data_IF_448550546743
#
_entry.id   IF_448550546743
#
_cell.length_a   1.000
_cell.length_b   1.000
_cell.length_c   1.000
_cell.angle_alpha   90.00
_cell.angle_beta   90.00
_cell.angle_gamma   90.00
#
_symmetry.space_group_name_H-M   'P 1'
#
loop_
_entity.id
_entity.type
_entity.pdbx_description
1 polymer ?
#
# COMPACT_ATOMS: atom_id res chain seq x y z
N UNK A 1 -49.45 -39.68 23.14
CA UNK A 1 -48.16 -39.98 22.95
C UNK A 1 -47.99 -40.10 24.47
N UNK A 2 -47.69 -41.48 24.76
CA UNK A 2 -47.17 -41.86 25.88
C UNK A 2 -45.64 -41.06 26.42
N UNK A 3 -45.80 -40.83 28.10
CA UNK A 3 -44.84 -39.94 29.01
C UNK A 3 -43.53 -40.71 28.17
N UNK A 4 -42.94 -41.68 28.35
CA UNK A 4 -42.07 -42.03 27.30
C UNK A 4 -41.86 -41.68 25.89
N UNK A 5 -42.58 -41.63 25.16
CA UNK A 5 -42.44 -40.78 23.75
C UNK A 5 -42.44 -39.27 24.15
N UNK A 6 -43.35 -38.58 24.56
CA UNK A 6 -42.73 -37.10 25.19
C UNK A 6 -41.25 -37.05 25.48
N UNK A 7 -40.34 -37.78 26.12
CA UNK A 7 -39.52 -37.70 26.64
C UNK A 7 -38.09 -38.02 25.64
N UNK A 8 -38.65 -38.80 24.94
CA UNK A 8 -37.30 -39.24 23.20
C UNK A 8 -37.24 -38.13 22.12
N UNK A 9 -38.78 -37.88 22.28
CA UNK A 9 -38.97 -36.41 21.58
C UNK A 9 -38.04 -35.01 22.02
N UNK A 10 -38.22 -35.06 22.99
CA UNK A 10 -37.35 -33.80 23.98
C UNK A 10 -35.71 -33.84 23.55
N UNK A 11 -35.82 -35.33 24.45
CA UNK A 11 -33.82 -35.66 24.16
C UNK A 11 -33.43 -35.67 22.86
N UNK A 12 -34.17 -35.72 21.67
CA UNK A 12 -34.04 -35.88 20.26
C UNK A 12 -33.96 -34.02 19.82
N UNK A 13 -34.59 -33.64 19.87
CA UNK A 13 -34.56 -31.83 20.31
C UNK A 13 -33.42 -31.11 20.94
N UNK A 14 -33.33 -31.85 22.00
CA UNK A 14 -31.65 -31.15 22.88
C UNK A 14 -30.71 -31.70 21.84
N UNK A 15 -30.36 -33.01 21.65
CA UNK A 15 -29.20 -33.45 20.78
C UNK A 15 -29.26 -32.57 19.58
N UNK A 16 -30.27 -32.31 18.82
CA UNK A 16 -29.98 -31.27 17.57
C UNK A 16 -29.71 -29.81 17.69
N UNK A 17 -29.93 -28.90 19.04
CA UNK A 17 -29.79 -27.90 19.32
C UNK A 17 -28.44 -28.07 19.41
N UNK A 18 -27.75 -28.91 20.53
CA UNK A 18 -26.91 -28.79 21.17
C UNK A 18 -25.45 -29.38 19.61
N UNK A 19 -26.09 -30.19 18.84
CA UNK A 19 -25.22 -30.27 17.51
C UNK A 19 -25.36 -29.07 16.71
N UNK A 20 -26.32 -28.45 17.06
CA UNK A 20 -26.44 -27.01 15.76
C UNK A 20 -25.49 -25.81 15.99
N UNK A 21 -25.60 -25.89 18.03
CA UNK A 21 -24.76 -24.98 18.63
C UNK A 21 -23.29 -25.21 18.13
N UNK A 22 -23.05 -26.73 18.59
CA UNK A 22 -21.85 -27.15 18.08
C UNK A 22 -21.07 -26.86 16.72
N UNK A 23 -22.08 -26.84 16.02
CA UNK A 23 -22.19 -26.74 14.63
C UNK A 23 -21.67 -24.96 13.98
N UNK A 24 -22.07 -23.95 14.71
CA UNK A 24 -22.16 -22.66 14.97
C UNK A 24 -21.03 -22.41 15.44
N UNK A 25 -20.41 -23.15 16.59
CA UNK A 25 -19.19 -22.37 16.97
C UNK A 25 -17.85 -23.05 16.42
N UNK A 26 -18.44 -24.09 15.51
CA UNK A 26 -17.35 -24.73 15.37
C UNK A 26 -16.40 -24.12 13.30
N UNK A 27 -18.14 -23.79 13.19
CA UNK A 27 -18.05 -22.91 11.64
C UNK A 27 -17.34 -21.20 12.39
N UNK A 28 -17.62 -21.38 12.88
CA UNK A 28 -17.01 -19.60 14.12
C UNK A 28 -15.66 -19.20 14.14
N UNK A 29 -15.17 -21.12 14.45
CA UNK A 29 -13.88 -20.74 14.24
C UNK A 29 -12.99 -21.34 13.02
N UNK A 30 -13.69 -21.92 12.19
CA UNK A 30 -12.95 -22.35 11.04
C UNK A 30 -13.39 -21.62 9.72
N UNK A 31 -14.25 -20.44 9.75
CA UNK A 31 -14.75 -18.89 9.04
C UNK A 31 -13.62 -18.00 9.41
N UNK A 32 -12.90 -17.42 8.95
CA UNK A 32 -12.27 -16.04 9.52
C UNK A 32 -13.52 -15.17 9.15
N UNK A 33 -13.33 -14.42 10.13
CA UNK A 33 -14.19 -13.49 10.03
C UNK A 33 -14.29 -12.47 9.12
N UNK A 34 -15.33 -12.03 8.54
CA UNK A 34 -15.22 -11.02 7.07
C UNK A 34 -14.81 -9.74 7.61
N UNK A 35 -14.43 -8.89 6.17
CA UNK A 35 -13.68 -7.69 6.63
C UNK A 35 -15.31 -6.89 7.00
N UNK A 36 -15.18 -5.26 8.03
CA UNK A 36 -16.35 -4.99 8.33
C UNK A 36 -15.93 -3.48 8.57
N UNK A 37 -16.79 -2.70 8.34
CA UNK A 37 -16.41 -1.04 8.53
C UNK A 37 -15.91 -0.76 9.51
N UNK A 38 -14.59 -0.67 9.91
CA UNK A 38 -14.07 -0.60 11.30
C UNK A 38 -12.65 0.39 11.31
N UNK A 39 -12.68 1.58 11.75
CA UNK A 39 -11.62 2.95 11.36
C UNK A 39 -11.78 3.27 12.91
N UNK A 40 -10.09 3.51 13.01
CA UNK A 40 -10.42 4.23 14.09
C UNK A 40 -9.26 5.47 14.24
N UNK A 41 -9.14 6.42 15.04
CA UNK A 41 -7.87 7.65 15.00
C UNK A 41 -8.38 8.53 13.56
N UNK A 42 -9.48 8.53 13.07
CA UNK A 42 -9.70 9.26 11.91
C UNK A 42 -9.39 10.70 12.34
N UNK A 43 -10.29 11.08 13.27
CA UNK A 43 -9.88 12.59 13.85
C UNK A 43 -8.66 13.22 13.61
N UNK A 44 -7.35 12.38 14.24
CA UNK A 44 -6.23 12.79 14.69
C UNK A 44 -5.25 13.20 13.31
N UNK A 45 -5.71 11.94 12.24
CA UNK A 45 -5.21 12.13 10.86
C UNK A 45 -5.86 13.68 10.01
N UNK A 46 -7.32 13.44 10.59
CA UNK A 46 -7.89 15.11 9.46
C UNK A 46 -7.22 15.98 10.02
N UNK A 47 -7.11 15.88 11.46
CA UNK A 47 -6.73 17.19 12.40
C UNK A 47 -5.26 17.89 11.47
N UNK A 48 -4.06 16.80 11.33
CA UNK A 48 -2.75 17.01 11.09
C UNK A 48 -3.26 17.43 9.17
N UNK A 49 -4.14 16.75 8.88
CA UNK A 49 -4.37 17.28 7.12
C UNK A 49 -4.78 18.88 7.34
N UNK A 50 -5.93 19.12 8.09
CA UNK A 50 -6.48 20.37 7.79
C UNK A 50 -5.47 21.41 8.43
N UNK A 51 -4.53 21.46 8.95
CA UNK A 51 -3.92 21.94 9.33
C UNK A 51 -2.37 23.04 8.60
N UNK A 52 -1.99 21.46 8.10
CA UNK A 52 -1.03 21.68 6.86
C UNK A 52 -2.01 22.61 5.51
N UNK A 53 -3.13 22.24 5.44
CA UNK A 53 -3.82 22.93 4.05
C UNK A 53 -4.38 24.27 4.82
N UNK A 54 -4.63 24.26 5.57
CA UNK A 54 -4.96 25.87 6.23
C UNK A 54 -4.13 26.91 5.28
N UNK A 55 -5.83 27.83 4.94
CA UNK A 55 -5.03 28.90 3.91
C UNK A 55 -4.94 28.53 2.61
N UNK A 56 -5.39 27.26 2.13
CA UNK A 56 -5.41 26.84 0.47
C UNK A 56 -6.83 26.64 -0.22
N UNK A 57 -7.02 27.50 -1.20
CA UNK A 57 -8.12 27.14 -1.55
C UNK A 57 -8.27 25.95 -2.34
N UNK A 58 -8.59 24.72 -1.49
CA UNK A 58 -8.25 23.24 -2.12
C UNK A 58 -9.70 23.21 -3.15
N UNK A 59 -10.75 23.54 -2.97
CA UNK A 59 -11.68 23.42 -4.41
C UNK A 59 -10.95 23.65 -5.33
N UNK A 60 -10.27 25.23 -5.35
CA UNK A 60 -9.61 25.88 -6.71
C UNK A 60 -8.23 24.70 -7.12
N UNK A 61 -7.58 24.51 -6.18
CA UNK A 61 -6.76 23.59 -6.66
C UNK A 61 -6.61 22.16 -7.29
N UNK A 62 -7.94 21.56 -6.52
CA UNK A 62 -8.36 20.37 -6.90
C UNK A 62 -9.11 19.93 -8.06
N UNK A 63 -9.81 21.13 -8.68
CA UNK A 63 -10.22 21.64 -9.78
C UNK A 63 -9.18 21.43 -10.80
N UNK A 64 -8.26 22.12 -10.55
CA UNK A 64 -7.53 22.67 -11.31
C UNK A 64 -6.19 21.43 -12.03
N UNK A 65 -5.50 21.26 -10.78
CA UNK A 65 -4.10 20.17 -10.82
C UNK A 65 -4.62 19.00 -10.75
N UNK A 66 -6.11 18.46 -10.19
CA UNK A 66 -5.95 16.50 -10.18
C UNK A 66 -5.47 16.13 -11.62
N UNK A 67 -5.82 16.64 -12.55
CA UNK A 67 -5.96 15.99 -14.07
C UNK A 67 -4.81 15.80 -14.61
N UNK A 68 -3.67 16.49 -13.59
CA UNK A 68 -1.79 16.49 -13.59
C UNK A 68 -1.73 15.29 -12.96
N UNK A 69 -2.49 15.10 -11.87
CA UNK A 69 -1.88 14.12 -11.12
C UNK A 69 -2.52 12.65 -11.09
N UNK A 70 -3.83 12.45 -10.48
CA UNK A 70 -4.60 11.47 -11.14
C UNK A 70 -4.52 10.47 -11.83
N UNK A 71 -4.35 9.42 -12.07
CA UNK A 71 -3.76 8.32 -12.96
C UNK A 71 -2.77 8.89 -14.03
N UNK A 72 -1.88 9.14 -13.39
CA UNK A 72 -0.59 10.22 -13.91
C UNK A 72 0.43 9.04 -13.58
N UNK A 73 1.69 8.93 -14.34
CA UNK A 73 3.41 8.07 -13.80
C UNK A 73 4.02 9.44 -13.64
N UNK A 74 4.55 9.13 -12.70
CA UNK A 74 5.68 9.55 -12.10
C UNK A 74 6.29 10.72 -13.05
N UNK A 75 6.47 9.90 -14.16
CA UNK A 75 7.33 10.60 -15.48
C UNK A 75 5.87 12.25 -16.02
N UNK A 76 5.15 11.52 -15.82
CA UNK A 76 3.77 12.66 -16.60
C UNK A 76 3.87 13.45 -15.46
N UNK A 77 3.48 13.30 -13.96
CA UNK A 77 3.82 14.15 -13.22
C UNK A 77 5.18 15.10 -13.51
N UNK A 78 6.02 14.59 -13.08
CA UNK A 78 7.68 15.31 -13.63
C UNK A 78 7.30 16.42 -14.32
N UNK A 79 7.04 16.44 -15.94
CA UNK A 79 7.11 16.75 -16.71
C UNK A 79 5.83 18.15 -17.03
N UNK A 80 4.88 18.00 -15.79
CA UNK A 80 3.97 18.70 -15.57
C UNK A 80 4.57 20.10 -14.31
N UNK A 81 5.60 19.70 -13.45
CA UNK A 81 6.62 20.49 -12.82
C UNK A 81 7.32 21.31 -13.88
N UNK A 82 7.89 20.72 -14.67
CA UNK A 82 8.99 21.08 -15.88
C UNK A 82 8.06 22.37 -16.81
N UNK A 83 7.37 22.07 -17.10
CA UNK A 83 6.28 22.89 -17.89
C UNK A 83 6.02 24.76 -16.84
N UNK A 84 5.69 23.85 -15.90
CA UNK A 84 5.10 25.21 -14.48
C UNK A 84 3.93 24.87 -13.99
N UNK A 85 3.27 23.83 -14.48
CA UNK A 85 1.83 23.59 -14.95
C UNK A 85 1.45 23.18 -12.75
N UNK A 86 2.59 22.63 -12.37
CA UNK A 86 2.13 21.83 -10.86
C UNK A 86 3.67 22.51 -10.31
N UNK A 87 3.47 22.23 -9.14
CA UNK A 87 4.49 22.31 -7.58
C UNK A 87 4.41 21.25 -6.89
N UNK A 88 5.87 21.13 -6.44
CA UNK A 88 5.87 19.98 -5.48
C UNK A 88 4.50 20.32 -4.19
N UNK A 89 4.27 21.36 -4.11
CA UNK A 89 3.52 21.88 -3.04
C UNK A 89 2.14 21.35 -3.42
N UNK A 90 1.73 21.73 -4.53
CA UNK A 90 0.14 21.47 -4.99
C UNK A 90 0.03 19.73 -5.33
N UNK A 91 1.42 19.06 -5.55
CA UNK A 91 0.91 17.74 -5.87
C UNK A 91 0.72 16.84 -4.46
N UNK A 92 1.80 17.16 -3.21
CA UNK A 92 1.45 17.20 -1.51
C UNK A 92 0.00 17.62 -1.57
N UNK A 93 -0.52 18.79 -1.71
CA UNK A 93 -2.01 19.33 -1.22
C UNK A 93 -3.07 18.29 -1.91
N UNK A 94 -2.71 17.86 -2.95
CA UNK A 94 -3.85 17.05 -4.10
C UNK A 94 -4.09 15.65 -3.08
N UNK A 95 -3.01 15.45 -2.79
CA UNK A 95 -2.44 13.80 -2.49
C UNK A 95 -3.12 14.05 -0.65
N UNK A 96 -2.82 14.78 0.26
CA UNK A 96 -3.39 15.16 1.36
C UNK A 96 -5.09 14.91 1.66
N UNK A 97 -5.46 15.81 0.81
CA UNK A 97 -6.87 16.44 0.28
C UNK A 97 -7.67 15.51 0.03
N UNK A 98 -7.04 14.51 -1.34
CA UNK A 98 -7.64 13.07 -1.71
C UNK A 98 -7.58 12.22 -0.25
N UNK A 99 -6.63 11.96 0.43
CA UNK A 99 -6.48 11.09 1.78
C UNK A 99 -7.79 11.81 3.28
N UNK A 100 -7.57 12.78 2.87
CA UNK A 100 -8.69 13.53 3.87
C UNK A 100 -10.55 12.91 3.27
N UNK A 101 -10.53 13.06 1.90
CA UNK A 101 -12.01 13.16 1.67
C UNK A 101 -12.09 11.74 1.33
N UNK A 102 -11.62 10.53 0.94
CA UNK A 102 -11.53 9.23 0.61
C UNK A 102 -11.40 8.12 1.65
N UNK A 103 -10.18 8.11 1.89
CA UNK A 103 -9.68 7.53 3.13
C UNK A 103 -10.26 7.50 4.58
N UNK A 104 -9.99 8.76 4.82
CA UNK A 104 -10.18 9.18 5.94
C UNK A 104 -11.65 9.43 6.70
N UNK A 105 -12.83 8.80 5.83
CA UNK A 105 -14.20 9.97 5.79
C UNK A 105 -14.66 8.47 6.13
N UNK A 106 -15.99 8.73 7.23
CA UNK A 106 -17.05 7.67 7.21
C UNK A 106 -16.99 6.55 6.08
N UNK A 107 -16.74 5.05 6.64
CA UNK A 107 -16.74 4.12 5.49
C UNK A 107 -15.78 4.75 4.44
N UNK A 108 -14.46 5.26 4.65
CA UNK A 108 -13.67 5.38 4.07
C UNK A 108 -12.65 3.75 4.04
N UNK A 109 -11.86 4.09 3.07
CA UNK A 109 -10.72 3.44 2.67
C UNK A 109 -9.87 2.81 3.45
N UNK A 110 -9.62 3.56 4.60
CA UNK A 110 -8.64 3.50 5.90
C UNK A 110 -7.15 2.83 5.64
N UNK A 111 -6.65 3.54 4.68
CA UNK A 111 -5.66 2.91 4.23
C UNK A 111 -4.05 3.69 4.42
N UNK A 112 -4.79 4.87 5.98
CA UNK A 112 -3.52 5.78 5.84
C UNK A 112 -3.63 5.34 6.95
N UNK A 113 -2.87 4.96 8.28
CA UNK A 113 -2.42 5.29 9.60
C UNK A 113 -1.93 6.60 10.06
N UNK A 114 -0.96 7.47 9.68
CA UNK A 114 -0.73 8.67 10.15
C UNK A 114 0.12 9.32 9.02
N UNK A 115 0.23 10.45 9.18
CA UNK A 115 0.37 12.07 8.11
C UNK A 115 1.56 12.66 9.08
N UNK A 116 2.79 12.51 7.80
CA UNK A 116 3.67 13.20 8.06
C UNK A 116 3.45 14.77 8.33
N UNK A 117 3.45 15.27 9.85
CA UNK A 117 3.02 16.77 10.01
C UNK A 117 3.85 17.92 9.05
N UNK A 118 5.04 17.74 8.57
CA UNK A 118 5.93 18.54 8.00
C UNK A 118 5.62 18.48 6.45
N UNK A 119 4.64 17.35 5.75
CA UNK A 119 4.80 17.32 4.34
C UNK A 119 4.69 18.11 3.72
N UNK A 120 3.85 18.98 4.25
CA UNK A 120 3.39 20.29 2.92
C UNK A 120 5.07 21.21 3.46
N UNK A 121 5.66 21.19 4.44
CA UNK A 121 7.12 22.31 4.19
C UNK A 121 8.36 21.65 3.53
N UNK A 122 8.29 20.33 3.53
CA UNK A 122 9.24 19.37 2.82
C UNK A 122 8.43 19.62 1.32
N UNK A 123 7.86 19.67 0.74
CA UNK A 123 7.15 19.94 -0.64
C UNK A 123 7.27 21.34 -0.78
N UNK A 124 7.14 22.28 -0.06
CA UNK A 124 7.13 23.53 -0.44
C UNK A 124 9.37 23.68 -0.24
N UNK A 125 9.81 23.48 0.59
CA UNK A 125 11.15 23.25 0.53
C UNK A 125 11.93 22.44 -0.82
N UNK A 126 11.10 21.85 -1.42
CA UNK A 126 11.59 21.06 -3.05
C UNK A 126 11.01 22.10 -3.84
N UNK A 127 10.26 22.63 -3.84
CA UNK A 127 9.95 23.99 -4.95
C UNK A 127 10.91 25.32 -4.66
N UNK A 128 11.03 25.24 -3.53
CA UNK A 128 12.39 26.53 -3.47
C UNK A 128 14.07 25.85 -3.65
N UNK A 129 14.42 24.58 -3.69
CA UNK A 129 15.41 23.95 -3.87
C UNK A 129 15.68 24.09 -5.58
N UNK A 130 14.67 23.46 -6.02
CA UNK A 130 13.68 23.21 -7.56
C UNK A 130 14.01 24.79 -8.75
N UNK A 131 13.75 25.63 -8.21
CA UNK A 131 13.49 27.39 -8.53
C UNK A 131 15.15 27.78 -8.57
N UNK A 132 16.03 27.17 -7.43
CA UNK A 132 17.28 27.88 -7.38
C UNK A 132 18.84 26.91 -8.43
N UNK A 133 18.33 26.07 -8.24
CA UNK A 133 18.96 24.75 -9.35
C UNK A 133 18.43 23.92 -10.36
N UNK A 134 18.26 24.11 -11.29
CA UNK A 134 17.78 22.90 -12.02
C UNK A 134 18.80 22.30 -12.52
N UNK A 135 19.40 21.52 -12.10
CA UNK A 135 20.27 20.23 -11.67
C UNK A 135 19.57 19.26 -12.02
N UNK A 136 20.24 17.89 -12.68
CA UNK A 136 19.94 16.72 -12.89
C UNK A 136 19.58 16.38 -11.44
N UNK A 137 18.30 15.57 -11.14
CA UNK A 137 17.75 15.10 -10.22
C UNK A 137 16.98 14.06 -10.76
N UNK A 138 16.86 13.22 -9.35
CA UNK A 138 15.64 12.07 -9.67
C UNK A 138 14.64 11.73 -9.75
N UNK A 139 13.92 11.35 -10.55
CA UNK A 139 12.59 11.69 -11.32
C UNK A 139 11.62 11.09 -10.26
N UNK A 140 12.28 10.94 -8.36
CA UNK A 140 11.24 11.11 -7.33
C UNK A 140 11.46 12.29 -6.41
N UNK A 141 12.12 13.54 -7.31
CA UNK A 141 12.67 14.40 -6.68
C UNK A 141 10.54 14.86 -6.53
N UNK A 142 10.65 15.34 -5.30
CA UNK A 142 9.73 16.13 -4.84
C UNK A 142 8.14 14.84 -4.81
N UNK A 143 8.35 14.32 -5.30
CA UNK A 143 7.51 13.12 -5.31
C UNK A 143 6.80 12.85 -3.95
N UNK A 144 5.45 12.88 -3.42
CA UNK A 144 4.82 12.04 -2.43
C UNK A 144 5.17 10.40 -2.01
N UNK A 145 5.56 9.92 -1.21
CA UNK A 145 5.93 8.81 -0.82
C UNK A 145 5.18 8.47 0.35
N UNK A 146 4.67 7.09 0.56
CA UNK A 146 3.51 6.67 1.62
C UNK A 146 4.36 5.23 2.12
N UNK A 147 4.54 4.73 3.55
CA UNK A 147 5.75 3.96 3.62
C UNK A 147 4.45 3.00 4.63
N UNK A 148 5.06 1.57 4.49
CA UNK A 148 4.41 0.80 5.16
C UNK A 148 4.42 1.48 6.73
N UNK A 149 3.71 1.08 7.35
CA UNK A 149 4.01 1.25 9.15
C UNK A 149 4.55 0.71 10.09
N UNK A 150 5.58 -0.06 9.47
CA UNK A 150 6.39 -1.42 10.06
C UNK A 150 7.70 -0.84 9.75
N UNK A 151 7.98 0.71 9.08
CA UNK A 151 8.93 0.93 8.43
C UNK A 151 9.57 2.41 9.47
N UNK A 152 10.85 1.95 10.03
CA UNK A 152 10.94 3.20 10.92
C UNK A 152 10.97 4.86 10.16
N UNK A 153 10.71 5.80 10.42
CA UNK A 153 11.05 6.85 10.43
C UNK A 153 10.73 7.91 11.24
N UNK A 154 11.99 8.95 11.70
CA UNK A 154 12.56 9.80 12.49
C UNK A 154 11.28 11.10 12.70
N UNK A 155 10.55 11.44 13.51
CA UNK A 155 9.73 12.20 14.25
C UNK A 155 8.17 11.84 13.53
N UNK A 156 7.69 10.37 13.02
CA UNK A 156 6.23 9.50 13.18
C UNK A 156 6.38 8.34 13.87
N UNK A 157 5.77 7.79 14.46
CA UNK A 157 5.40 6.78 14.56
C UNK A 157 5.51 5.91 14.01
N UNK A 158 6.12 4.28 14.64
CA UNK A 158 6.30 3.50 14.06
C UNK A 158 5.58 2.14 14.76
N UNK A 159 4.35 1.82 14.85
CA UNK A 159 3.58 1.18 15.20
C UNK A 159 3.25 -0.37 14.88
N UNK A 160 3.91 -0.51 13.84
CA UNK A 160 3.46 -2.18 12.60
C UNK A 160 1.49 -2.34 13.26
N UNK A 161 0.92 -1.34 13.06
CA UNK A 161 -0.29 -2.29 12.73
C UNK A 161 -1.09 -1.78 14.15
N UNK A 162 0.11 -1.78 15.35
CA UNK A 162 -0.35 -2.36 16.98
C UNK A 162 -0.18 -1.35 17.43
N UNK A 163 -1.56 -1.13 18.62
CA UNK A 163 -1.59 0.05 19.63
C UNK A 163 -0.75 -0.10 20.93
N UNK A 164 -0.21 -1.34 21.07
CA UNK A 164 0.80 -1.10 21.95
C UNK A 164 2.05 -0.07 21.21
N UNK A 165 2.29 0.20 20.10
CA UNK A 165 3.36 1.21 20.11
C UNK A 165 2.96 2.10 19.21
N UNK A 166 1.73 2.47 19.41
CA UNK A 166 1.00 3.81 19.04
C UNK A 166 2.16 5.14 19.26
N UNK A 167 3.30 4.95 20.81
CA UNK A 167 4.41 6.21 20.71
C UNK A 167 4.97 5.62 20.65
N UNK A 168 5.61 4.49 19.59
CA UNK A 168 6.64 4.57 19.61
C UNK A 168 7.40 5.25 18.51
N UNK A 169 8.37 5.85 18.61
CA UNK A 169 9.13 6.94 17.70
C UNK A 169 10.39 6.29 17.34
N UNK A 170 10.69 6.18 16.68
CA UNK A 170 12.01 5.74 16.14
C UNK A 170 12.76 6.71 16.04
N UNK A 171 14.47 6.58 16.86
CA UNK A 171 15.38 7.78 17.03
C UNK A 171 16.27 8.19 15.12
N UNK A 172 15.64 7.09 14.78
CA UNK A 172 16.33 7.19 12.93
C UNK A 172 15.28 6.69 12.29
N UNK A 173 15.84 7.12 10.60
CA UNK A 173 15.18 6.98 9.52
C UNK A 173 15.81 5.08 9.24
N UNK A 174 14.50 4.11 8.89
CA UNK A 174 15.54 3.03 7.98
C UNK A 174 16.14 3.22 6.78
N UNK A 175 17.02 2.75 6.41
CA UNK A 175 17.74 2.78 5.20
C UNK A 175 17.23 3.09 4.00
N UNK A 176 16.31 2.89 3.68
CA UNK A 176 15.15 2.79 2.85
C UNK A 176 14.64 4.30 2.45
N UNK A 177 14.29 4.56 3.77
CA UNK A 177 13.37 5.65 3.72
C UNK A 177 15.03 6.87 3.95
N UNK A 178 15.77 7.01 4.49
CA UNK A 178 16.83 7.76 4.31
C UNK A 178 17.31 7.78 2.93
N UNK A 179 17.39 6.81 2.04
CA UNK A 179 17.68 7.04 0.54
C UNK A 179 16.51 7.82 -0.02
N UNK A 180 15.31 7.14 0.17
CA UNK A 180 14.62 8.04 -0.67
C UNK A 180 14.24 9.41 -0.42
N UNK A 181 14.57 10.36 0.63
CA UNK A 181 14.90 11.62 1.24
C UNK A 181 16.24 12.44 0.48
N UNK A 182 17.23 11.87 0.42
CA UNK A 182 18.39 11.64 -0.31
C UNK A 182 18.19 11.88 -1.43
N UNK A 183 17.05 11.29 -2.01
CA UNK A 183 16.99 11.61 -3.80
C UNK A 183 15.93 12.64 -3.89
N UNK A 184 14.75 13.09 -2.58
CA UNK A 184 14.22 13.78 -2.76
C UNK A 184 12.64 14.05 -3.05
N UNK A 185 12.81 12.62 -2.26
CA UNK A 185 11.33 12.37 -2.09
C UNK A 185 10.33 13.41 -0.91
N UNK A 186 9.33 13.42 -1.28
CA UNK A 186 8.27 13.81 0.32
C UNK A 186 7.91 12.64 1.09
N UNK A 187 8.28 12.36 1.90
CA UNK A 187 7.80 11.57 2.88
C UNK A 187 6.19 11.73 3.02
N UNK A 188 5.15 11.44 2.91
CA UNK A 188 3.78 12.05 3.06
C UNK A 188 3.10 11.02 4.38
N UNK A 189 3.40 9.98 4.82
CA UNK A 189 3.46 9.49 6.19
C UNK A 189 3.30 8.52 6.13
N UNK A 190 2.49 7.33 7.05
CA UNK A 190 2.28 5.85 7.12
C UNK A 190 0.98 5.25 6.52
N UNK A 191 1.49 3.86 5.79
CA UNK A 191 0.46 2.85 5.34
C UNK A 191 -0.04 1.77 6.55
N UNK A 192 -1.91 1.99 6.59
CA UNK A 192 -1.84 0.40 7.26
C UNK A 192 -1.31 -0.38 6.81
N UNK A 193 -1.21 -1.58 7.59
CA UNK A 193 -1.24 -2.97 7.26
C UNK A 193 -2.45 -3.73 8.33
N UNK A 194 -1.66 -4.98 7.41
CA UNK A 194 -2.34 -6.18 8.42
C UNK A 194 -1.31 -6.04 9.72
N UNK A 195 -1.65 -6.28 10.78
CA UNK A 195 -1.30 -6.29 12.13
C UNK A 195 0.46 -6.62 11.89
N UNK A 196 1.43 -6.47 12.82
CA UNK A 196 2.61 -7.58 12.18
C UNK A 196 3.06 -8.28 11.19
N UNK A 197 2.64 -7.74 10.27
CA UNK A 197 1.99 -8.60 9.12
C UNK A 197 1.92 -10.00 8.84
N UNK A 198 0.59 -9.86 9.46
CA UNK A 198 -0.37 -11.17 10.04
C UNK A 198 0.18 -11.86 10.24
N UNK A 199 1.23 -11.78 11.36
CA UNK A 199 1.94 -12.79 12.29
C UNK A 199 1.06 -13.33 13.73
N UNK A 200 0.36 -12.12 13.86
CA UNK A 200 -0.80 -12.78 15.21
C UNK A 200 -1.60 -13.75 15.18
N UNK A 201 -2.39 -13.84 14.06
CA UNK A 201 -3.47 -14.51 13.67
C UNK A 201 -3.61 -15.30 12.25
N UNK A 202 -3.92 -16.02 12.78
CA UNK A 202 -4.24 -16.78 11.27
C UNK A 202 -6.15 -16.39 10.51
N UNK A 203 -6.81 -15.70 11.42
CA UNK A 203 -8.07 -15.42 11.40
C UNK A 203 -8.65 -14.33 10.99
N UNK A 204 -7.68 -13.19 11.13
CA UNK A 204 -7.53 -12.18 11.02
C UNK A 204 -7.70 -11.51 9.33
N UNK A 205 -8.76 -10.82 9.69
CA UNK A 205 -8.40 -10.18 8.27
C UNK A 205 -7.67 -9.35 7.42
N UNK A 206 -7.02 -9.88 6.15
CA UNK A 206 -6.47 -9.00 5.51
C UNK A 206 -6.91 -7.85 5.72
N UNK A 207 -5.13 -6.41 5.72
CA UNK A 207 -5.19 -5.31 6.37
C UNK A 207 -5.71 -4.82 7.03
N UNK A 208 -6.45 -5.64 8.50
CA UNK A 208 -6.96 -5.14 9.46
C UNK A 208 -5.37 -5.18 10.82
N UNK A 209 -5.80 -3.38 11.14
CA UNK A 209 -4.89 -3.44 12.10
C UNK A 209 -5.76 -2.86 13.84
N UNK A 210 -5.08 -3.72 14.93
CA UNK A 210 -5.61 -2.83 15.71
C UNK A 210 -5.26 -1.49 16.34
N UNK A 211 -4.74 -0.96 15.83
CA UNK A 211 -4.39 0.42 15.81
C UNK A 211 -5.47 1.74 14.93
N UNK A 212 -5.63 0.79 13.57
CA UNK A 212 -6.34 1.82 12.46
C UNK A 212 -7.54 1.24 12.40
N UNK A 213 -7.88 -0.30 12.36
CA UNK A 213 -8.85 -0.84 11.89
C UNK A 213 -8.66 -1.38 10.42
N UNK A 214 -9.92 -1.50 9.74
CA UNK A 214 -9.95 -2.25 8.35
C UNK A 214 -9.72 -1.44 7.10
N UNK A 215 -8.41 -1.71 6.54
CA UNK A 215 -8.44 -1.24 4.92
C UNK A 215 -9.32 -1.75 3.90
N UNK A 216 -9.69 -1.26 3.28
CA UNK A 216 -10.71 -2.19 2.48
C UNK A 216 -10.18 -2.08 0.96
N UNK A 217 -10.93 -2.71 0.10
CA UNK A 217 -10.69 -2.38 -1.47
C UNK A 217 -11.25 -1.73 -2.30
N UNK A 218 -10.80 -0.73 -2.74
CA UNK A 218 -11.36 0.37 -3.38
C UNK A 218 -12.38 -0.12 -4.47
N UNK A 219 -12.23 -1.39 -5.27
CA UNK A 219 -13.35 -1.79 -6.10
C UNK A 219 -14.22 -2.77 -5.91
N UNK A 220 -14.40 -2.93 -4.41
CA UNK A 220 -15.24 -3.79 -3.82
C UNK A 220 -15.10 -3.83 -2.53
N UNK A 221 -15.40 -2.57 -2.00
CA UNK A 221 -15.15 -2.78 -0.03
C UNK A 221 -16.23 -3.46 0.71
N UNK A 222 -15.98 -4.49 1.65
CA UNK A 222 -16.11 -5.35 2.00
C UNK A 222 -16.73 -6.63 0.69
N UNK A 223 -15.95 -6.84 0.17
CA UNK A 223 -16.42 -7.80 -1.10
C UNK A 223 -15.49 -8.28 -1.68
N UNK A 224 -14.18 -7.30 -1.99
CA UNK A 224 -12.97 -7.96 -2.18
C UNK A 224 -12.14 -7.56 -0.83
N UNK A 225 -11.25 -8.73 -0.75
CA UNK A 225 -10.06 -8.88 0.18
C UNK A 225 -9.12 -7.32 -0.67
N UNK A 226 -8.44 -6.35 0.44
CA UNK A 226 -7.51 -5.90 0.05
C UNK A 226 -6.03 -6.20 -0.02
N UNK A 227 -5.97 -7.37 0.31
CA UNK A 227 -4.98 -8.55 0.84
C UNK A 227 -4.05 -8.10 1.48
N UNK A 228 -2.69 -8.13 1.50
CA UNK A 228 -1.80 -8.45 2.86
C UNK A 228 -0.40 -8.77 2.84
N UNK A 229 0.44 -8.53 3.11
CA UNK A 229 0.09 -7.71 4.92
C UNK A 229 0.30 -6.10 4.58
N UNK A 230 0.97 -5.86 3.14
CA UNK A 230 0.90 -4.05 2.80
C UNK A 230 -0.48 -3.39 1.82
N UNK A 231 -1.59 -4.02 2.49
CA UNK A 231 -3.07 -4.01 2.42
C UNK A 231 -3.26 -2.65 2.09
N UNK A 232 -2.81 -1.42 2.79
CA UNK A 232 -2.96 0.25 2.86
C UNK A 232 -2.08 1.01 1.49
N UNK A 233 -0.97 0.11 1.75
CA UNK A 233 0.02 0.53 0.81
C UNK A 233 -0.16 0.46 -0.65
N UNK A 234 -0.82 -0.83 -0.94
CA UNK A 234 -1.79 -0.84 -2.35
C UNK A 234 -2.86 0.36 -2.35
N UNK A 235 -3.48 -0.31 -1.60
CA UNK A 235 -4.62 0.49 -1.67
C UNK A 235 -4.48 2.31 -1.86
N UNK A 236 -3.56 2.48 -0.90
CA UNK A 236 -3.57 4.25 -1.36
C UNK A 236 -3.01 4.58 -2.76
N UNK A 237 -2.35 4.02 -3.21
CA UNK A 237 -2.01 4.00 -5.14
C UNK A 237 -2.77 3.84 -5.65
N UNK A 238 -3.73 2.22 -5.56
CA UNK A 238 -4.90 2.02 -6.52
C UNK A 238 -5.97 3.63 -6.34
N UNK A 239 -5.92 3.82 -5.40
CA UNK A 239 -7.03 5.30 -5.13
C UNK A 239 -6.75 6.43 -5.17
N UNK A 240 -5.27 6.82 -6.03
CA UNK A 240 -4.50 7.37 -6.52
C UNK A 240 -4.61 8.50 -5.04
N UNK A 241 -4.15 8.32 -3.92
CA UNK A 241 -4.35 8.96 -2.67
C UNK A 241 -2.47 9.15 -2.46
N UNK A 242 -1.61 8.63 -3.29
CA UNK A 242 -0.05 8.85 -3.37
C UNK A 242 0.34 8.21 -4.96
N UNK A 243 1.25 8.41 -5.53
CA UNK A 243 1.52 8.06 -6.82
C UNK A 243 2.71 6.92 -6.63
N UNK A 244 3.37 6.33 -5.54
CA UNK A 244 4.32 5.43 -4.51
C UNK A 244 4.07 4.90 -3.58
N UNK A 245 4.11 3.91 -2.78
CA UNK A 245 3.88 3.32 -1.55
C UNK A 245 5.33 2.44 -1.82
N UNK A 246 5.74 2.26 -0.19
CA UNK A 246 6.85 1.22 0.32
C UNK A 246 6.44 0.22 1.22
N UNK A 247 6.10 -0.75 0.94
CA UNK A 247 5.64 -2.03 1.25
C UNK A 247 6.76 -2.84 1.66
N UNK A 248 6.32 -4.04 2.26
CA UNK A 248 7.46 -5.28 2.84
C UNK A 248 7.03 -6.42 2.55
N UNK A 249 7.71 -7.20 2.42
CA UNK A 249 7.21 -9.06 1.82
C UNK A 249 8.52 -9.88 2.43
N UNK A 250 7.63 -11.02 3.28
CA UNK A 250 8.36 -12.30 3.45
C UNK A 250 7.85 -13.37 2.63
N UNK A 251 6.37 -13.10 2.54
CA UNK A 251 6.14 -14.38 1.73
C UNK A 251 4.91 -13.96 1.10
N UNK A 252 4.78 -12.96 0.07
CA UNK A 252 3.51 -12.61 -0.92
C UNK A 252 3.36 -11.28 -0.40
N UNK A 253 3.44 -10.34 0.70
CA UNK A 253 2.78 -9.25 1.55
C UNK A 253 2.95 -8.07 0.33
N UNK A 254 4.06 -7.85 -0.53
CA UNK A 254 4.11 -6.77 -1.34
C UNK A 254 3.11 -7.21 -2.64
N UNK A 255 3.70 -8.43 -3.45
CA UNK A 255 3.08 -9.23 -4.57
C UNK A 255 1.24 -9.10 -4.45
N UNK A 256 0.71 -10.03 -3.53
CA UNK A 256 -0.22 -10.03 -3.06
C UNK A 256 -1.18 -8.94 -3.12
N UNK A 257 -0.88 -8.39 -1.86
CA UNK A 257 -1.65 -6.94 -1.72
C UNK A 257 -1.56 -5.78 -3.08
N UNK A 258 -0.73 -6.02 -4.15
CA UNK A 258 -0.28 -5.12 -5.26
C UNK A 258 -1.23 -6.14 -6.60
N UNK A 259 -1.36 -7.08 -6.92
CA UNK A 259 -2.28 -7.89 -7.28
C UNK A 259 -4.16 -7.81 -7.32
N UNK A 260 -3.97 -7.79 -6.06
CA UNK A 260 -5.68 -7.70 -5.36
C UNK A 260 -6.30 -6.20 -5.63
N UNK A 261 -5.19 -4.98 -5.71
CA UNK A 261 -5.37 -3.76 -6.11
C UNK A 261 -5.44 -3.26 -7.44
N UNK A 262 -4.64 -3.92 -8.04
CA UNK A 262 -4.62 -3.94 -9.38
C UNK A 262 -3.30 -2.74 -9.89
N UNK A 263 -2.44 -2.84 -9.19
CA UNK A 263 -1.35 -2.24 -9.25
C UNK A 263 0.20 -2.85 -9.57
N UNK A 264 1.02 -2.39 -9.43
CA UNK A 264 2.61 -3.18 -9.75
C UNK A 264 2.93 -2.68 -8.67
N UNK A 265 3.35 -4.54 -7.56
CA UNK A 265 3.83 -4.75 -6.67
C UNK A 265 5.77 -5.49 -7.08
N UNK A 266 6.69 -4.46 -6.73
CA UNK A 266 8.23 -4.99 -7.21
C UNK A 266 8.77 -5.74 -5.82
N UNK A 267 9.44 -7.16 -5.51
CA UNK A 267 9.44 -7.54 -4.88
C UNK A 267 11.43 -7.65 -4.96
N UNK A 268 12.14 -7.13 -4.62
CA UNK A 268 13.40 -7.07 -4.87
C UNK A 268 14.17 -8.61 -4.31
N UNK A 269 15.07 -8.68 -4.84
CA UNK A 269 16.18 -9.27 -4.15
C UNK A 269 16.32 -8.66 -2.83
N UNK A 270 16.46 -9.95 -1.48
CA UNK A 270 16.87 -9.21 -0.16
C UNK A 270 17.89 -8.59 -0.09
N UNK A 271 18.17 -7.84 0.10
CA UNK A 271 19.37 -6.79 0.59
C UNK A 271 19.41 -6.28 2.34
N UNK A 272 20.14 -6.79 2.85
CA UNK A 272 20.45 -6.46 4.53
C UNK A 272 20.35 -5.19 4.98
N UNK A 273 20.76 -4.30 3.79
CA UNK A 273 21.33 -2.77 4.20
C UNK A 273 19.30 -2.12 4.53
N UNK A 274 18.72 -2.59 2.93
CA UNK A 274 17.55 -1.75 2.55
C UNK A 274 16.41 -2.80 3.74
N UNK A 275 16.99 -3.86 4.32
CA UNK A 275 15.87 -3.65 5.38
C UNK A 275 16.38 -3.48 7.16
N UNK A 276 17.16 -2.90 7.22
CA UNK A 276 17.36 -2.00 8.10
C UNK A 276 16.69 -0.85 8.75
N UNK A 277 16.02 -1.11 10.04
CA UNK A 277 14.95 -0.16 10.55
C UNK A 277 13.53 -0.55 9.90
N UNK A 278 13.68 -1.57 9.55
CA UNK A 278 12.20 -3.03 9.27
C UNK A 278 11.58 -3.17 10.57
N UNK A 279 10.90 -2.93 11.16
CA UNK A 279 10.16 -4.28 11.91
C UNK A 279 9.79 -5.45 11.48
N UNK A 280 10.98 -6.16 11.88
CA UNK A 280 10.64 -7.55 11.12
C UNK A 280 9.71 -8.83 11.02
N UNK A 281 9.20 -9.37 10.48
CA UNK A 281 8.50 -10.51 10.80
C UNK A 281 9.57 -11.94 10.30
N UNK A 282 10.10 -12.23 9.64
CA UNK A 282 11.22 -12.99 9.54
C UNK A 282 12.37 -12.39 8.66
N UNK A 283 13.65 -11.91 9.59
CA UNK A 283 14.86 -11.20 9.08
C UNK A 283 15.60 -11.39 8.17
N UNK A 284 15.37 -12.74 8.15
CA UNK A 284 16.36 -13.43 6.71
C UNK A 284 15.55 -13.49 5.63
N UNK A 285 14.58 -13.15 5.46
CA UNK A 285 13.65 -13.08 4.53
C UNK A 285 13.55 -12.37 3.85
N UNK A 286 12.64 -11.24 4.54
CA UNK A 286 12.10 -9.98 4.80
C UNK A 286 12.85 -9.30 3.46
N UNK A 287 12.16 -8.42 3.02
CA UNK A 287 12.61 -7.38 1.88
C UNK A 287 11.75 -6.50 2.08
N UNK A 288 12.03 -5.06 1.14
CA UNK A 288 11.41 -3.57 1.66
C UNK A 288 11.22 -3.45 -0.15
N UNK A 289 10.00 -3.06 -0.48
CA UNK A 289 9.66 -2.92 -2.31
C UNK A 289 8.53 -1.78 -2.77
N UNK A 290 8.93 -1.14 -3.50
CA UNK A 290 7.92 -0.33 -4.08
C UNK A 290 6.50 -0.83 -4.35
N UNK A 291 5.41 -0.04 -4.51
CA UNK A 291 4.31 -0.73 -5.16
C UNK A 291 3.58 1.21 -5.71
N UNK A 292 3.66 0.59 -6.50
CA UNK A 292 3.48 1.89 -8.01
C UNK A 292 2.16 1.51 -9.12
N UNK A 293 1.26 2.59 -9.84
CA UNK A 293 0.52 2.40 -11.12
C UNK A 293 1.49 1.66 -12.08
N UNK A 294 2.87 1.90 -12.50
CA UNK A 294 3.32 1.36 -13.44
C UNK A 294 4.77 0.27 -13.00
N UNK A 295 5.04 -0.71 -13.99
CA UNK A 295 6.22 -1.06 -13.84
C UNK A 295 7.24 0.29 -13.68
N UNK A 296 7.38 1.17 -14.97
CA UNK A 296 8.24 2.32 -14.06
C UNK A 296 8.20 3.53 -13.29
N UNK A 297 7.40 3.20 -12.73
CA UNK A 297 7.02 4.17 -11.43
C UNK A 297 7.57 3.09 -10.31
N UNK A 298 7.41 1.53 -10.74
CA UNK A 298 7.81 0.99 -9.38
C UNK A 298 9.53 0.75 -9.55
N UNK A 299 10.14 0.81 -10.71
CA UNK A 299 11.84 0.85 -10.82
C UNK A 299 12.03 2.37 -10.41
N UNK A 300 11.68 3.31 -10.65
CA UNK A 300 11.95 4.79 -10.24
C UNK A 300 11.80 4.63 -8.57
N UNK A 301 11.12 3.84 -8.21
CA UNK A 301 11.03 4.53 -6.47
C UNK A 301 11.96 3.41 -5.65
N UNK A 302 12.41 2.14 -6.76
CA UNK A 302 13.19 0.76 -6.14
C UNK A 302 14.81 1.69 -7.09
N UNK A 303 14.79 2.62 -7.49
CA UNK A 303 16.41 2.51 -8.02
C UNK A 303 16.52 3.70 -6.61
N UNK A 304 15.79 4.81 -5.66
CA UNK A 304 15.67 5.70 -5.05
C UNK A 304 16.06 5.21 -4.04
N UNK A 305 15.32 4.27 -3.22
CA UNK A 305 15.21 3.39 -2.38
C UNK A 305 16.48 2.71 -2.42
N UNK A 306 17.55 1.95 -3.29
CA UNK A 306 18.38 1.09 -3.04
C UNK A 306 19.72 1.97 -3.50
N UNK A 307 20.00 3.10 -4.62
CA UNK A 307 20.63 3.78 -4.68
C UNK A 307 21.51 2.90 -5.92
N UNK A 308 20.50 1.68 -6.88
CA UNK A 308 21.19 1.42 -8.04
C UNK A 308 20.80 1.81 -8.95
N UNK A 309 21.85 2.22 -9.73
CA UNK A 309 21.01 2.64 -11.31
C UNK A 309 20.68 0.98 -11.80
N UNK A 310 19.02 1.72 -12.60
CA UNK A 310 18.49 0.65 -13.25
C UNK A 310 18.35 0.90 -14.29
N UNK A 311 18.63 0.16 -15.43
CA UNK A 311 18.48 0.91 -17.00
C UNK A 311 17.33 0.88 -17.24
N UNK A 312 16.71 1.48 -17.41
CA UNK A 312 14.83 1.84 -17.53
C UNK A 312 14.85 1.79 -19.14
N UNK A 313 14.96 0.78 -20.21
CA UNK A 313 14.88 0.47 -21.50
C UNK A 313 13.27 0.03 -21.46
N UNK A 314 12.53 0.45 -22.11
CA UNK A 314 10.99 0.46 -22.68
C UNK A 314 11.00 0.17 -24.61
N UNK A 315 11.94 0.43 -24.98
CA UNK A 315 12.53 0.13 -26.13
C UNK A 315 11.57 -1.70 -26.85
N UNK A 316 10.53 -1.31 -27.78
CA UNK A 316 10.65 -2.63 -28.49
C UNK A 316 11.58 -3.29 -28.59
N UNK A 317 11.26 -4.68 -28.74
CA UNK A 317 12.48 -5.83 -29.42
C UNK A 317 13.31 -5.98 -27.69
N UNK A 318 13.39 -5.16 -26.55
CA UNK A 318 14.37 -5.71 -25.46
C UNK A 318 13.75 -7.43 -25.22
N UNK A 319 12.80 -8.00 -25.42
CA UNK A 319 13.09 -9.69 -25.45
C UNK A 319 13.62 -10.85 -26.31
N UNK A 320 14.33 -9.68 -27.36
CA UNK A 320 14.98 -10.40 -28.68
C UNK A 320 15.85 -11.34 -27.72
N UNK A 321 15.43 -12.46 -28.54
CA UNK A 321 16.27 -13.97 -28.08
C UNK A 321 16.44 -14.38 -26.71
N UNK A 322 16.00 -13.25 -25.99
CA UNK A 322 15.72 -14.26 -24.19
C UNK A 322 14.76 -15.19 -24.33
N UNK A 323 15.35 -16.15 -23.56
CA UNK A 323 14.48 -17.60 -23.37
C UNK A 323 13.92 -17.00 -21.80
N UNK A 324 12.64 -17.51 -22.03
CA UNK A 324 11.43 -17.16 -21.46
C UNK A 324 10.64 -18.32 -21.06
N UNK A 325 10.87 -18.52 -20.01
CA UNK A 325 10.08 -20.06 -18.75
C UNK A 325 8.52 -19.30 -18.65
N UNK A 326 7.77 -19.89 -18.96
CA UNK A 326 6.35 -19.61 -18.05
C UNK A 326 5.78 -20.61 -17.89
N UNK A 327 5.87 -20.33 -16.28
CA UNK A 327 5.24 -21.65 -15.39
C UNK A 327 3.80 -21.51 -15.01
N UNK A 328 2.76 -22.42 -15.68
CA UNK A 328 1.50 -22.54 -15.19
C UNK A 328 1.24 -23.50 -13.85
N UNK A 329 0.37 -23.13 -13.75
CA UNK A 329 -0.27 -24.04 -12.05
C UNK A 329 -1.65 -24.56 -12.37
N UNK A 330 -2.60 -25.72 -11.92
CA UNK A 330 -3.42 -25.96 -12.27
C UNK A 330 -4.95 -24.95 -12.20
N UNK A 331 -4.75 -24.01 -11.22
CA UNK A 331 -5.66 -22.93 -11.13
C UNK A 331 -5.52 -22.18 -11.71
N UNK A 332 -4.48 -21.96 -12.69
CA UNK A 332 -4.47 -20.46 -13.69
C UNK A 332 -4.96 -20.72 -14.57
N UNK A 333 -5.87 -19.86 -15.34
CA UNK A 333 -6.31 -19.69 -16.22
C UNK A 333 -5.50 -19.94 -17.82
N UNK A 334 -6.01 -20.78 -18.48
CA UNK A 334 -5.08 -21.40 -19.34
C UNK A 334 -5.28 -20.49 -20.68
N UNK A 335 -6.43 -19.30 -20.87
CA UNK A 335 -6.13 -18.07 -21.92
C UNK A 335 -5.47 -17.06 -21.34
N UNK A 336 -5.47 -17.04 -19.84
CA UNK A 336 -4.13 -15.69 -19.50
C UNK A 336 -3.06 -16.28 -19.89
N UNK A 337 -3.02 -17.48 -19.68
CA UNK A 337 -1.01 -18.16 -19.78
C UNK A 337 -0.85 -18.30 -21.80
N UNK A 338 -1.76 -18.04 -22.50
CA UNK A 338 -1.90 -18.13 -23.68
C UNK A 338 -1.69 -17.10 -24.08
N UNK A 339 -2.62 -16.00 -23.27
CA UNK A 339 -2.20 -14.64 -24.32
C UNK A 339 -0.93 -13.95 -23.71
N UNK A 340 0.06 -14.07 -22.48
CA UNK A 340 1.13 -13.92 -21.67
C UNK A 340 2.00 -14.56 -22.67
N UNK A 341 1.98 -15.51 -23.37
CA UNK A 341 2.94 -16.47 -23.82
C UNK A 341 2.83 -15.62 -25.43
N UNK A 342 1.71 -15.55 -26.20
CA UNK A 342 1.80 -14.40 -27.52
C UNK A 342 2.35 -13.53 -27.49
N UNK A 343 2.20 -12.62 -26.06
CA UNK A 343 2.58 -11.39 -25.87
C UNK A 343 3.95 -11.46 -25.86
N UNK A 344 5.07 -12.28 -25.17
CA UNK A 344 6.18 -12.57 -25.15
C UNK A 344 6.80 -12.88 -26.05
N UNK A 345 6.46 -13.80 -27.21
CA UNK A 345 6.45 -13.88 -28.52
C UNK A 345 6.95 -12.83 -29.03
N UNK A 346 5.76 -11.98 -29.32
CA UNK A 346 5.34 -11.11 -30.15
C UNK A 346 6.37 -10.35 -29.96
N UNK A 347 7.17 -9.98 -28.92
CA UNK A 347 8.58 -9.11 -28.23
C UNK A 347 9.76 -9.71 -28.28
N UNK A 348 9.51 -10.79 -29.44
CA UNK A 348 11.29 -11.27 -29.86
C UNK A 348 11.73 -12.74 -28.62
N UNK A 349 11.07 -12.70 -27.76
CA UNK A 349 11.22 -13.90 -26.45
C UNK A 349 10.71 -15.30 -27.54
N UNK A 350 12.23 -16.12 -26.59
CA UNK A 350 12.06 -17.37 -27.39
C UNK A 350 11.26 -18.15 -25.75
N UNK A 351 9.88 -18.21 -25.98
CA UNK A 351 8.80 -18.94 -24.65
C UNK A 351 8.86 -19.87 -24.77
#
# INVERSE_FOLDING_TARGET
MSKKGKTAVLSIAIILVIGFLFGVVFISKVIPPGEEWISYQNDEVIQIIDAQLQGIDMESVVKEKSGYIVEKSIHEIQQEVEKGNLSYEEITAVCLYRIKTMDQKENGLNSVITINPDAMEEARNRDREYRRDQGSRSELYGIPVMLKDNINTAGMATSAGAEAFADFYPEKDAEVVKNLKENGAVILGKNNLSEFANYLSRTMPAGYSGRKGQTVNPFGPLKLSPSGSSGGSAVAVTANLVPVSVGTETDGSIIAPAAANSVVGLKPTRKEALSEGVFPLIKQIDTVGPIAKSVRDAAIAYQAMSGEKISLNFEKDTLRGKKIGVVGYEYNDKNVLSELRENLQSMGANV
#
